data_IF_146423635483
#
_entry.id   IF_146423635483
#
_cell.length_a   1.000
_cell.length_b   1.000
_cell.length_c   1.000
_cell.angle_alpha   90.00
_cell.angle_beta   90.00
_cell.angle_gamma   90.00
#
_symmetry.space_group_name_H-M   'P 1'
#
loop_
_entity.id
_entity.type
_entity.pdbx_description
1 polymer ?
#
# COMPACT_ATOMS: atom_id res chain seq x y z
N UNK A 1 -3.67 8.43 -14.42
CA UNK A 1 -1.99 8.37 -13.79
C UNK A 1 -0.83 8.93 -14.48
N UNK A 2 -1.09 8.98 -16.03
CA UNK A 2 -0.11 9.70 -16.59
C UNK A 2 0.96 11.08 -16.13
N UNK A 3 0.65 12.31 -15.93
CA UNK A 3 0.98 13.10 -15.14
C UNK A 3 2.54 12.34 -14.17
N UNK A 4 1.65 11.49 -13.30
CA UNK A 4 3.33 10.69 -12.32
C UNK A 4 3.96 10.03 -13.20
N UNK A 5 3.47 9.73 -14.14
CA UNK A 5 4.47 8.30 -15.41
C UNK A 5 5.47 9.83 -15.92
N UNK A 6 5.07 10.38 -16.02
CA UNK A 6 6.16 12.15 -16.83
C UNK A 6 6.61 12.81 -15.98
N UNK A 7 6.23 12.60 -15.06
CA UNK A 7 6.99 13.13 -13.57
C UNK A 7 8.33 12.55 -13.25
N UNK A 8 8.24 11.02 -12.96
CA UNK A 8 9.08 9.92 -12.96
C UNK A 8 10.39 10.15 -14.00
N UNK A 9 9.83 10.76 -14.60
CA UNK A 9 11.12 10.78 -15.66
C UNK A 9 12.09 12.04 -16.01
N UNK A 10 11.61 12.97 -14.85
CA UNK A 10 12.34 14.33 -14.64
C UNK A 10 13.53 14.53 -13.33
N UNK A 11 15.05 14.60 -13.99
CA UNK A 11 15.88 14.23 -12.03
C UNK A 11 16.04 16.05 -11.88
N UNK A 12 15.77 17.05 -12.41
CA UNK A 12 16.53 18.31 -12.55
C UNK A 12 15.43 19.13 -12.04
N UNK A 13 14.95 20.18 -10.89
CA UNK A 13 14.40 20.67 -10.29
C UNK A 13 13.88 22.27 -11.56
N UNK A 14 15.11 22.41 -11.89
CA UNK A 14 14.58 23.57 -13.02
C UNK A 14 13.73 22.99 -14.42
N UNK A 15 14.19 21.56 -14.72
CA UNK A 15 13.42 20.83 -15.74
C UNK A 15 11.62 20.75 -14.69
N UNK A 16 11.59 20.29 -13.38
CA UNK A 16 10.25 20.33 -13.20
C UNK A 16 9.66 21.80 -12.87
N UNK A 17 10.42 22.69 -12.62
CA UNK A 17 9.69 24.19 -12.70
C UNK A 17 9.50 24.21 -13.81
N UNK A 18 10.03 24.51 -15.24
CA UNK A 18 9.78 24.47 -16.57
C UNK A 18 8.37 24.05 -16.85
N UNK A 19 8.64 22.71 -16.41
CA UNK A 19 6.92 21.76 -16.74
C UNK A 19 6.18 21.35 -16.39
N UNK A 20 6.13 21.56 -14.87
CA UNK A 20 4.71 21.36 -14.23
C UNK A 20 4.37 22.32 -13.25
N UNK A 21 4.94 23.37 -13.02
CA UNK A 21 4.64 24.29 -12.66
C UNK A 21 3.95 26.16 -13.00
N UNK A 22 3.09 26.06 -12.61
CA UNK A 22 2.29 27.11 -13.15
C UNK A 22 3.26 28.69 -12.50
N UNK A 23 3.41 29.35 -13.51
CA UNK A 23 4.16 30.57 -13.48
C UNK A 23 3.59 31.57 -12.56
N UNK A 24 2.36 31.41 -12.65
CA UNK A 24 1.28 32.69 -11.65
C UNK A 24 1.16 32.21 -10.60
N UNK A 25 2.16 30.73 -9.60
CA UNK A 25 1.78 30.67 -8.69
C UNK A 25 3.01 30.69 -8.02
N UNK A 26 3.95 31.11 -8.73
CA UNK A 26 5.27 31.64 -7.81
C UNK A 26 5.20 33.31 -7.35
N UNK A 27 5.28 32.99 -5.84
CA UNK A 27 5.45 34.22 -4.86
C UNK A 27 6.42 34.68 -5.27
N UNK A 28 6.39 35.96 -6.12
CA UNK A 28 8.03 36.83 -6.54
C UNK A 28 8.47 37.58 -5.54
N UNK A 29 7.73 37.37 -4.38
CA UNK A 29 8.74 38.16 -2.94
C UNK A 29 9.35 36.38 -2.12
N UNK A 30 9.32 35.39 -2.69
CA UNK A 30 10.02 33.99 -2.65
C UNK A 30 11.20 33.68 -3.10
N UNK A 31 11.61 34.80 -4.35
CA UNK A 31 13.12 34.90 -4.89
C UNK A 31 12.73 33.98 -5.95
N UNK A 32 11.88 32.98 -6.44
CA UNK A 32 11.70 31.91 -7.02
C UNK A 32 11.46 32.62 -8.92
N UNK A 33 12.21 33.48 -9.17
CA UNK A 33 12.43 33.97 -10.65
C UNK A 33 13.15 32.64 -11.24
N UNK A 34 12.74 32.40 -12.53
CA UNK A 34 13.22 31.25 -13.00
C UNK A 34 14.84 31.77 -13.49
N UNK A 35 14.75 33.15 -13.61
CA UNK A 35 16.40 33.78 -13.40
C UNK A 35 17.27 34.04 -12.27
N UNK A 36 16.72 33.47 -11.18
CA UNK A 36 17.14 33.89 -10.00
C UNK A 36 17.04 32.19 -9.22
N UNK A 37 16.65 31.62 -9.66
CA UNK A 37 16.89 30.12 -9.67
C UNK A 37 18.23 29.26 -10.54
N UNK A 38 18.55 30.16 -11.53
CA UNK A 38 19.66 29.68 -12.47
C UNK A 38 21.35 30.75 -11.56
N UNK A 39 21.20 31.37 -10.34
CA UNK A 39 21.45 32.06 -9.68
C UNK A 39 22.19 31.25 -8.74
N UNK A 40 23.62 30.81 -8.10
CA UNK A 40 24.20 30.32 -6.67
C UNK A 40 23.81 32.03 -6.14
N UNK A 41 23.10 31.48 -4.67
CA UNK A 41 22.95 32.50 -3.95
C UNK A 41 23.68 31.88 -2.90
N UNK A 42 24.79 32.70 -2.55
CA UNK A 42 25.50 32.96 -1.28
C UNK A 42 24.94 32.62 0.19
N UNK A 43 23.99 32.29 0.37
CA UNK A 43 23.54 31.79 1.72
C UNK A 43 23.77 30.09 1.70
N UNK A 44 24.84 30.39 3.23
CA UNK A 44 25.31 28.79 3.17
C UNK A 44 24.53 27.76 2.40
N UNK A 45 25.74 27.57 1.53
CA UNK A 45 26.38 26.39 0.64
C UNK A 45 24.74 25.20 -0.02
N UNK A 46 23.72 25.88 -0.25
CA UNK A 46 22.47 25.01 -0.56
C UNK A 46 23.08 24.23 -1.48
N UNK A 47 23.15 23.10 -1.38
CA UNK A 47 23.36 22.33 -2.22
C UNK A 47 21.61 21.85 -2.96
N UNK A 48 21.84 21.88 -4.41
CA UNK A 48 20.41 21.43 -5.11
C UNK A 48 20.34 20.19 -4.51
N UNK A 49 18.95 19.71 -4.31
CA UNK A 49 18.78 18.08 -4.48
C UNK A 49 18.37 17.68 -5.53
N UNK A 50 19.03 16.57 -6.03
CA UNK A 50 18.80 15.49 -7.76
C UNK A 50 18.02 14.61 -7.02
N UNK A 51 17.12 14.18 -7.87
CA UNK A 51 16.36 13.14 -7.99
C UNK A 51 17.08 12.19 -7.54
N UNK A 52 16.61 10.96 -6.90
CA UNK A 52 17.48 9.50 -7.05
C UNK A 52 16.15 8.68 -7.32
N UNK A 53 16.80 8.83 -9.05
CA UNK A 53 15.55 7.84 -9.88
C UNK A 53 15.87 6.63 -9.32
N UNK A 54 14.51 6.34 -9.85
CA UNK A 54 14.25 4.64 -9.48
C UNK A 54 15.46 3.50 -10.45
N UNK A 55 16.35 3.60 -9.76
CA UNK A 55 17.20 2.42 -11.11
C UNK A 55 18.29 1.33 -9.65
N UNK A 56 18.81 0.43 -10.65
CA UNK A 56 19.38 -0.64 -9.46
C UNK A 56 20.96 -0.22 -8.97
N UNK A 57 21.18 -0.12 -7.28
CA UNK A 57 21.95 -0.13 -6.74
C UNK A 57 22.16 -0.53 -5.95
N UNK A 58 23.68 -0.94 -5.85
CA UNK A 58 24.31 -1.93 -4.27
C UNK A 58 23.38 -2.58 -3.31
N UNK A 59 22.90 -2.90 -2.84
CA UNK A 59 22.28 -3.04 -1.66
C UNK A 59 22.94 -4.09 -1.04
N UNK A 60 22.96 -4.19 0.13
CA UNK A 60 23.85 -5.60 1.20
C UNK A 60 22.81 -6.18 1.31
N UNK A 61 23.06 -7.70 0.86
CA UNK A 61 22.43 -8.45 1.20
C UNK A 61 22.68 -9.68 2.15
N UNK A 62 22.27 -10.85 3.06
CA UNK A 62 22.62 -11.90 3.74
C UNK A 62 22.45 -12.93 2.77
N UNK A 63 24.11 -13.45 3.11
CA UNK A 63 24.45 -14.78 2.34
C UNK A 63 24.07 -16.35 3.53
N UNK A 64 23.06 -16.27 4.64
CA UNK A 64 23.01 -16.64 5.61
C UNK A 64 21.59 -17.23 5.75
N UNK A 65 21.51 -18.94 5.47
CA UNK A 65 20.35 -19.27 5.19
C UNK A 65 19.07 -19.29 6.53
N UNK A 66 18.23 -19.31 6.57
CA UNK A 66 16.95 -19.12 8.18
C UNK A 66 17.49 -19.78 9.24
N UNK A 67 17.84 -21.17 8.83
CA UNK A 67 18.09 -22.58 9.63
C UNK A 67 19.44 -23.18 9.25
N UNK A 68 20.40 -23.00 10.10
CA UNK A 68 21.73 -23.53 9.79
C UNK A 68 22.60 -23.81 11.09
N UNK A 69 23.31 -25.01 11.33
CA UNK A 69 23.87 -25.55 12.67
C UNK A 69 25.01 -24.77 12.34
N UNK A 70 25.59 -24.25 10.96
CA UNK A 70 26.97 -23.74 10.58
C UNK A 70 26.95 -22.31 10.44
N UNK A 71 28.26 -21.70 10.86
CA UNK A 71 28.26 -20.23 10.77
C UNK A 71 28.88 -20.16 8.75
N UNK A 72 28.19 -18.72 8.29
CA UNK A 72 29.07 -18.47 6.86
C UNK A 72 29.82 -17.89 7.11
N UNK A 73 30.92 -17.51 5.86
CA UNK A 73 31.93 -16.39 4.91
C UNK A 73 32.10 -16.25 3.81
N UNK A 74 31.63 -14.80 3.43
CA UNK A 74 31.55 -13.92 3.71
C UNK A 74 29.84 -13.71 5.04
N UNK A 75 29.27 -13.02 5.50
CA UNK A 75 27.66 -13.19 6.28
C UNK A 75 26.94 -12.56 4.81
N UNK A 76 27.40 -11.44 4.49
CA UNK A 76 26.44 -10.22 3.85
C UNK A 76 27.58 -10.25 1.99
N UNK A 77 27.05 -9.67 1.13
CA UNK A 77 27.71 -9.24 -0.31
C UNK A 77 26.72 -8.01 -0.29
N UNK A 78 27.03 -7.19 -1.66
CA UNK A 78 26.16 -6.23 -2.02
C UNK A 78 25.89 -6.96 -3.64
N UNK A 79 24.20 -6.86 -4.24
CA UNK A 79 23.96 -7.18 -4.87
C UNK A 79 23.30 -6.01 -5.70
N UNK A 80 22.92 -5.67 -6.67
CA UNK A 80 21.72 -4.57 -7.31
C UNK A 80 20.35 -4.66 -7.23
N UNK A 81 19.80 -3.94 -6.50
CA UNK A 81 18.48 -3.91 -5.84
C UNK A 81 17.74 -2.81 -6.40
N UNK A 82 16.48 -2.75 -6.98
CA UNK A 82 15.64 -1.84 -7.22
C UNK A 82 15.72 -0.60 -5.82
N UNK A 83 16.34 0.39 -6.23
CA UNK A 83 16.11 1.68 -4.76
C UNK A 83 16.09 2.91 -5.60
N UNK A 84 15.70 3.92 -4.87
CA UNK A 84 15.47 5.42 -5.08
C UNK A 84 13.44 5.71 -5.09
N UNK A 85 13.41 7.34 -5.77
CA UNK A 85 12.09 7.85 -4.99
C UNK A 85 11.28 7.35 -6.53
N UNK A 86 10.23 7.29 -6.06
CA UNK A 86 9.04 7.43 -7.40
C UNK A 86 8.06 8.98 -6.79
N UNK A 87 7.47 9.97 -7.63
CA UNK A 87 6.72 11.23 -7.08
C UNK A 87 5.37 10.86 -6.47
N UNK A 88 5.17 9.62 -6.60
CA UNK A 88 3.54 9.67 -5.84
C UNK A 88 3.62 8.57 -4.83
N UNK A 89 3.35 8.67 -3.70
CA UNK A 89 3.05 7.20 -2.65
C UNK A 89 2.55 6.40 -3.10
N UNK A 90 1.28 6.24 -4.24
CA UNK A 90 1.04 5.00 -4.54
C UNK A 90 1.99 4.63 -5.61
N UNK A 91 3.28 5.15 -6.15
CA UNK A 91 4.07 4.10 -6.98
C UNK A 91 5.43 3.82 -6.10
N UNK A 92 5.68 2.46 -6.45
CA UNK A 92 7.06 2.18 -5.95
C UNK A 92 8.11 1.70 -6.75
N UNK A 93 9.41 2.08 -6.42
CA UNK A 93 10.34 1.26 -7.17
C UNK A 93 10.38 -0.05 -7.27
N UNK A 94 10.13 -0.84 -8.60
CA UNK A 94 9.89 -2.25 -8.12
C UNK A 94 10.87 -3.01 -9.80
N UNK A 95 11.69 -4.24 -9.65
CA UNK A 95 12.18 -4.61 -10.94
C UNK A 95 11.22 -4.92 -12.25
N UNK A 96 11.74 -4.97 -12.99
CA UNK A 96 11.29 -5.28 -14.49
C UNK A 96 11.97 -6.49 -14.76
N UNK A 97 13.23 -6.80 -14.70
CA UNK A 97 14.15 -7.63 -15.13
C UNK A 97 15.05 -7.91 -13.52
N UNK A 98 15.01 -9.56 -13.53
CA UNK A 98 16.15 -9.84 -12.87
C UNK A 98 16.81 -10.76 -13.07
N UNK A 99 17.63 -11.24 -12.76
CA UNK A 99 18.64 -12.69 -12.73
C UNK A 99 19.50 -13.17 -11.56
N UNK A 100 19.39 -14.23 -10.90
CA UNK A 100 19.90 -15.33 -10.30
C UNK A 100 21.37 -15.10 -10.43
N UNK A 101 21.98 -14.62 -9.28
CA UNK A 101 23.76 -14.75 -9.30
C UNK A 101 23.96 -15.73 -8.07
N UNK A 102 24.84 -16.27 -8.07
CA UNK A 102 25.15 -17.74 -7.36
C UNK A 102 26.69 -17.52 -6.58
N UNK A 103 26.18 -17.25 -5.18
CA UNK A 103 27.37 -16.92 -4.23
C UNK A 103 27.94 -18.02 -3.58
N UNK A 104 29.26 -18.13 -3.91
CA UNK A 104 29.66 -19.25 -2.84
C UNK A 104 30.46 -18.63 -1.74
N UNK A 105 29.76 -19.34 -0.31
CA UNK A 105 30.03 -19.10 0.84
C UNK A 105 30.91 -20.28 1.30
N UNK A 106 31.71 -19.57 2.52
CA UNK A 106 32.19 -20.77 3.32
C UNK A 106 31.46 -21.45 4.37
N UNK A 107 31.30 -22.13 4.50
CA UNK A 107 30.79 -22.84 5.72
C UNK A 107 31.82 -23.22 7.34
N UNK A 108 31.45 -22.97 8.41
CA UNK A 108 32.57 -23.09 9.22
C UNK A 108 31.74 -23.11 10.53
N UNK A 109 32.28 -23.91 11.37
CA UNK A 109 32.27 -23.93 13.26
C UNK A 109 33.10 -23.60 14.14
N UNK A 110 32.71 -22.66 14.90
CA UNK A 110 33.55 -22.54 16.12
C UNK A 110 34.46 -23.09 17.03
N UNK A 111 35.93 -23.23 16.92
CA UNK A 111 36.20 -24.33 18.20
C UNK A 111 37.13 -23.61 18.95
N UNK A 112 37.76 -24.63 20.02
CA UNK A 112 39.01 -23.97 21.12
C UNK A 112 39.93 -22.72 20.86
N UNK A 113 40.58 -23.32 19.43
CA UNK A 113 41.86 -23.04 19.18
C UNK A 113 41.45 -22.41 17.58
N UNK A 114 40.21 -21.78 17.44
CA UNK A 114 39.92 -21.36 16.42
C UNK A 114 38.77 -21.78 15.24
N UNK A 115 39.15 -21.67 14.29
CA UNK A 115 37.57 -21.83 12.78
C UNK A 115 38.17 -23.42 11.98
N UNK A 116 37.17 -24.28 12.44
CA UNK A 116 37.01 -25.53 11.38
C UNK A 116 36.01 -24.89 10.20
N UNK A 117 36.28 -25.27 8.73
CA UNK A 117 35.80 -25.50 7.72
C UNK A 117 35.14 -26.74 7.49
N UNK A 118 33.37 -26.21 6.96
CA UNK A 118 32.80 -27.69 7.44
C UNK A 118 32.72 -27.37 5.36
N UNK A 119 33.13 -27.11 4.75
CA UNK A 119 32.91 -26.91 3.23
C UNK A 119 32.48 -25.51 2.51
N UNK A 120 31.99 -25.75 1.42
CA UNK A 120 31.43 -24.50 0.66
C UNK A 120 29.98 -24.50 0.34
N UNK A 121 29.03 -23.79 0.58
CA UNK A 121 27.80 -23.73 0.08
C UNK A 121 27.45 -22.94 -1.19
N UNK A 122 26.39 -23.05 -1.84
CA UNK A 122 26.04 -21.86 -3.02
C UNK A 122 24.63 -21.32 -3.06
N UNK A 123 24.99 -20.18 -2.75
CA UNK A 123 23.68 -19.19 -2.13
C UNK A 123 22.97 -18.59 -3.37
N UNK A 124 22.18 -18.77 -4.35
CA UNK A 124 21.17 -18.33 -4.95
C UNK A 124 20.63 -16.49 -4.64
N UNK A 125 21.11 -15.79 -5.39
CA UNK A 125 20.91 -14.24 -4.50
C UNK A 125 20.17 -13.48 -5.59
N UNK A 126 18.95 -13.17 -6.05
CA UNK A 126 17.73 -12.10 -6.72
C UNK A 126 19.33 -10.76 -7.08
N UNK A 127 19.36 -10.80 -8.22
CA UNK A 127 20.04 -9.61 -8.69
C UNK A 127 19.14 -9.06 -10.03
N UNK A 128 18.89 -7.36 -9.33
CA UNK A 128 17.84 -6.57 -10.37
C UNK A 128 18.42 -6.11 -11.43
N UNK A 129 18.03 -6.05 -12.53
CA UNK A 129 19.06 -5.05 -13.63
C UNK A 129 18.67 -3.94 -14.33
N UNK A 130 17.16 -3.48 -14.48
CA UNK A 130 16.31 -3.13 -14.70
C UNK A 130 15.38 -2.73 -13.76
N UNK A 131 14.71 -1.34 -13.00
CA UNK A 131 13.80 -1.13 -12.45
C UNK A 131 12.70 0.35 -12.85
N UNK A 132 11.11 0.02 -12.70
CA UNK A 132 10.72 1.08 -13.35
C UNK A 132 9.91 1.72 -11.48
N UNK A 133 9.27 2.46 -11.68
CA UNK A 133 8.13 3.18 -10.96
C UNK A 133 7.21 2.14 -11.21
N UNK A 134 6.50 1.66 -10.31
CA UNK A 134 4.86 0.76 -10.55
C UNK A 134 4.27 1.05 -9.40
N UNK A 135 2.89 0.73 -9.94
CA UNK A 135 1.38 0.73 -8.52
C UNK A 135 1.96 -0.35 -7.25
N UNK A 136 1.73 0.54 -6.59
CA UNK A 136 2.13 -0.75 -5.22
C UNK A 136 1.09 -1.72 -5.27
N UNK A 137 -0.26 -1.05 -5.35
CA UNK A 137 -1.37 -1.87 -5.37
C UNK A 137 -1.46 -2.11 -6.77
N UNK A 138 -2.38 -3.19 -7.23
CA UNK A 138 -2.38 -4.12 -8.32
C UNK A 138 -3.54 -4.64 -8.64
N UNK A 139 -4.21 -4.74 -9.88
CA UNK A 139 -5.42 -5.02 -9.72
C UNK A 139 -6.13 -6.56 -9.17
N UNK A 140 -5.29 -7.31 -9.43
CA UNK A 140 -4.95 -8.87 -8.15
C UNK A 140 -5.23 -8.45 -6.86
N UNK A 141 -4.56 -7.32 -6.22
CA UNK A 141 -4.70 -7.10 -4.86
C UNK A 141 -6.41 -6.59 -4.50
N UNK A 142 -7.28 -6.27 -5.62
CA UNK A 142 -8.27 -5.88 -4.88
C UNK A 142 -9.16 -6.74 -5.03
N UNK A 143 -10.24 -6.76 -4.30
CA UNK A 143 -11.59 -7.95 -3.75
C UNK A 143 -12.45 -7.27 -4.47
N UNK A 144 -13.02 -8.72 -4.52
CA UNK A 144 -14.50 -8.59 -5.11
C UNK A 144 -15.86 -7.67 -5.66
N UNK A 145 -15.43 -6.88 -4.43
CA UNK A 145 -16.10 -5.47 -3.87
C UNK A 145 -15.47 -4.09 -4.65
N UNK A 146 -14.11 -4.22 -4.82
CA UNK A 146 -13.52 -2.74 -5.25
C UNK A 146 -13.05 -3.15 -6.98
N UNK A 147 -12.82 -1.74 -7.50
CA UNK A 147 -12.75 -1.72 -8.66
C UNK A 147 -11.16 -1.21 -8.96
N UNK A 148 -10.32 -1.74 -9.25
CA UNK A 148 -9.58 -1.34 -9.63
C UNK A 148 -8.62 -0.07 -10.42
N UNK A 149 -8.46 1.45 -9.78
CA UNK A 149 -8.23 2.55 -10.58
C UNK A 149 -6.78 3.15 -10.50
N UNK A 150 -6.33 3.40 -11.35
CA UNK A 150 -5.29 4.43 -10.79
C UNK A 150 -4.05 4.43 -9.93
N UNK A 151 -4.28 2.90 -9.83
CA UNK A 151 -2.85 2.29 -8.89
C UNK A 151 -3.42 1.87 -7.33
N UNK A 152 -5.33 2.34 -7.33
CA UNK A 152 -5.44 1.99 -5.94
C UNK A 152 -6.64 1.28 -6.49
N UNK A 153 -7.66 0.75 -5.24
CA UNK A 153 -8.80 -0.02 -5.21
C UNK A 153 -9.64 0.93 -4.44
N UNK A 154 -10.73 1.34 -5.38
CA UNK A 154 -11.70 1.79 -5.23
C UNK A 154 -13.07 1.36 -4.53
N UNK A 155 -14.09 1.56 -4.06
CA UNK A 155 -15.53 0.95 -3.97
C UNK A 155 -16.61 1.99 -4.83
N UNK A 156 -16.89 0.95 -5.64
CA UNK A 156 -18.23 1.36 -6.36
C UNK A 156 -19.14 2.04 -5.74
N UNK A 157 -19.88 2.01 -4.76
CA UNK A 157 -20.90 2.00 -3.84
C UNK A 157 -20.58 3.14 -3.06
N UNK A 158 -20.27 4.23 -3.20
CA UNK A 158 -19.99 5.73 -3.06
C UNK A 158 -21.09 6.40 -2.43
N UNK A 159 -22.42 6.37 -2.53
CA UNK A 159 -23.36 7.13 -2.37
C UNK A 159 -23.97 6.03 -0.85
N UNK A 160 -23.17 4.85 -0.92
CA UNK A 160 -23.53 4.37 0.27
C UNK A 160 -22.05 4.83 2.12
N UNK A 161 -21.24 5.24 1.05
CA UNK A 161 -20.08 5.39 1.36
C UNK A 161 -20.80 6.99 2.19
N UNK A 162 -20.96 7.67 1.85
CA UNK A 162 -21.24 8.85 2.03
C UNK A 162 -22.23 9.07 3.20
N UNK A 163 -23.75 7.95 2.71
CA UNK A 163 -23.99 8.15 3.48
C UNK A 163 -24.30 7.13 5.20
N UNK A 164 -22.84 6.11 5.23
CA UNK A 164 -21.80 5.99 6.31
C UNK A 164 -21.59 7.42 7.18
N UNK A 165 -20.93 7.84 6.36
CA UNK A 165 -19.98 9.35 7.29
C UNK A 165 -21.04 9.81 7.91
N UNK A 166 -21.90 10.15 6.96
CA UNK A 166 -23.18 10.53 8.24
C UNK A 166 -23.39 10.30 9.42
N UNK A 167 -23.13 8.91 9.42
CA UNK A 167 -23.43 8.16 10.99
C UNK A 167 -22.45 7.95 12.18
N UNK A 168 -22.20 8.93 13.10
CA UNK A 168 -21.72 8.96 13.90
C UNK A 168 -20.77 7.61 14.72
N UNK A 169 -21.45 6.81 14.65
CA UNK A 169 -21.07 5.78 15.59
C UNK A 169 -20.51 4.39 14.26
N UNK A 170 -20.30 4.53 13.31
CA UNK A 170 -19.93 3.96 11.89
C UNK A 170 -18.94 4.51 11.64
N UNK A 171 -18.50 3.94 10.61
CA UNK A 171 -17.17 4.10 9.54
C UNK A 171 -17.45 3.19 8.58
N UNK A 172 -16.66 3.76 7.21
CA UNK A 172 -16.75 3.04 6.00
C UNK A 172 -15.47 2.00 6.55
N UNK A 173 -15.31 0.97 6.15
CA UNK A 173 -14.09 -0.22 5.80
C UNK A 173 -13.83 -0.16 4.16
N UNK A 174 -13.03 0.37 3.79
CA UNK A 174 -12.66 0.44 2.72
C UNK A 174 -12.45 -0.96 1.98
N UNK A 175 -12.03 -1.91 2.75
CA UNK A 175 -11.84 -3.33 2.44
C UNK A 175 -12.69 -4.05 2.00
N UNK A 176 -13.93 -4.01 2.77
CA UNK A 176 -14.93 -4.33 2.51
C UNK A 176 -16.22 -3.83 1.67
N UNK A 177 -16.07 -2.62 1.52
CA UNK A 177 -16.85 -1.77 0.69
C UNK A 177 -18.44 -1.64 2.01
N UNK A 178 -17.94 -1.79 2.77
CA UNK A 178 -18.97 -2.00 3.51
C UNK A 178 -19.24 -0.82 5.22
N UNK A 179 -20.56 -0.36 5.29
CA UNK A 179 -20.80 0.57 6.64
C UNK A 179 -20.61 -0.18 7.99
N UNK A 180 -19.68 -0.40 8.64
CA UNK A 180 -19.41 -0.92 9.78
C UNK A 180 -19.31 -0.18 11.12
N UNK A 181 -19.67 -0.52 12.30
CA UNK A 181 -19.95 0.21 13.38
C UNK A 181 -17.84 -0.03 14.23
N UNK A 182 -17.89 1.48 14.24
CA UNK A 182 -16.96 1.58 14.94
C UNK A 182 -16.36 0.72 16.24
N UNK A 183 -17.20 0.17 17.00
CA UNK A 183 -16.91 -0.65 18.34
C UNK A 183 -17.46 -1.68 17.89
N UNK A 184 -17.17 -2.78 18.19
CA UNK A 184 -18.07 -4.20 18.46
C UNK A 184 -17.45 -4.90 19.46
N UNK A 185 -19.12 -4.86 20.37
CA UNK A 185 -19.18 -5.37 21.63
C UNK A 185 -19.88 -6.67 21.41
N UNK A 186 -19.19 -7.43 22.70
CA UNK A 186 -20.04 -8.86 22.88
C UNK A 186 -20.68 -8.72 23.69
N UNK A 187 -21.81 -8.88 23.57
CA UNK A 187 -23.11 -9.14 24.03
C UNK A 187 -23.24 -10.59 25.02
N UNK A 188 -23.55 -10.30 25.77
CA UNK A 188 -23.73 -10.80 27.03
C UNK A 188 -25.02 -11.74 27.01
N UNK A 189 -25.34 -12.83 27.51
CA UNK A 189 -25.89 -13.96 27.62
C UNK A 189 -27.24 -13.49 27.22
N UNK A 190 -28.27 -13.65 26.59
CA UNK A 190 -29.70 -13.52 26.33
C UNK A 190 -30.16 -11.92 25.39
N UNK A 191 -28.89 -11.81 25.17
CA UNK A 191 -28.66 -10.73 24.19
C UNK A 191 -27.63 -10.57 22.61
N UNK A 192 -28.32 -9.93 21.56
CA UNK A 192 -27.73 -10.61 20.58
C UNK A 192 -27.30 -8.35 19.95
N UNK A 193 -26.01 -8.90 19.22
CA UNK A 193 -25.47 -7.64 18.93
C UNK A 193 -26.23 -7.05 17.66
N UNK A 194 -27.07 -6.02 17.64
CA UNK A 194 -27.45 -5.40 16.20
C UNK A 194 -26.42 -4.22 15.71
N UNK A 195 -26.34 -4.73 14.59
CA UNK A 195 -25.00 -4.34 13.56
C UNK A 195 -25.91 -2.60 13.14
N UNK A 196 -26.77 -2.71 12.90
CA UNK A 196 -27.52 -1.40 12.38
C UNK A 196 -27.43 0.06 13.76
N UNK A 197 -27.56 -0.81 14.40
CA UNK A 197 -27.62 0.53 15.85
C UNK A 197 -26.22 0.38 16.58
N UNK A 198 -25.28 -0.56 16.50
CA UNK A 198 -24.05 -0.98 16.87
C UNK A 198 -24.15 -1.12 18.39
N UNK A 199 -25.53 -1.91 18.73
CA UNK A 199 -25.69 -2.08 20.20
C UNK A 199 -26.19 -3.55 20.46
N UNK A 200 -26.15 -4.43 21.95
CA UNK A 200 -26.53 -5.20 22.18
C UNK A 200 -28.15 -5.01 22.84
N UNK A 201 -28.64 -5.68 21.69
CA UNK A 201 -30.47 -5.85 22.02
C UNK A 201 -30.56 -6.98 23.03
N UNK A 202 -31.59 -7.18 23.70
CA UNK A 202 -32.58 -8.35 24.00
C UNK A 202 -33.14 -9.05 23.52
N UNK A 203 -32.95 -10.48 23.15
CA UNK A 203 -33.83 -11.43 22.82
C UNK A 203 -35.16 -11.52 23.61
N UNK A 204 -36.27 -10.79 22.80
CA UNK A 204 -37.43 -11.37 23.60
C UNK A 204 -37.87 -12.41 22.97
N UNK A 205 -38.27 -13.28 24.37
CA UNK A 205 -38.70 -14.33 24.79
C UNK A 205 -40.03 -13.86 25.16
N UNK A 206 -40.75 -13.88 24.00
CA UNK A 206 -42.37 -13.98 24.14
C UNK A 206 -42.92 -14.66 25.07
N UNK A 207 -42.97 -14.52 26.37
CA UNK A 207 -43.62 -15.57 27.62
C UNK A 207 -44.45 -14.01 28.47
N UNK A 208 -45.60 -14.19 27.81
CA UNK A 208 -46.97 -13.37 28.49
C UNK A 208 -47.37 -11.66 29.14
N UNK A 209 -48.06 -11.45 28.57
CA UNK A 209 -49.08 -10.53 28.93
C UNK A 209 -49.10 -8.90 28.73
N UNK A 210 -49.89 -8.26 28.37
CA UNK A 210 -50.21 -7.28 28.64
C UNK A 210 -49.87 -6.06 29.10
N UNK A 211 -49.65 -4.96 27.97
CA UNK A 211 -49.56 -3.67 27.69
C UNK A 211 -49.29 -3.28 26.33
N UNK A 212 -50.43 -2.04 26.49
CA UNK A 212 -51.30 -1.94 24.64
C UNK A 212 -50.21 -1.18 24.33
N UNK A 213 -49.18 -1.37 23.47
CA UNK A 213 -48.55 0.20 22.84
C UNK A 213 -48.17 -0.75 21.30
N UNK A 214 -48.80 0.11 20.11
CA UNK A 214 -48.82 -0.05 18.80
C UNK A 214 -47.27 -0.69 18.84
N UNK A 215 -47.50 -1.72 17.59
CA UNK A 215 -46.86 -2.69 16.66
C UNK A 215 -45.38 -1.41 16.35
N UNK A 216 -44.41 -2.02 16.78
CA UNK A 216 -43.33 -1.96 16.04
C UNK A 216 -42.86 -2.88 14.63
N UNK A 217 -42.80 -1.87 13.49
CA UNK A 217 -42.38 -2.44 12.41
C UNK A 217 -41.11 -2.90 12.36
N UNK A 218 -41.30 -4.52 12.79
CA UNK A 218 -40.16 -5.53 13.52
C UNK A 218 -39.92 -6.51 12.71
N UNK A 219 -39.07 -5.87 11.39
CA UNK A 219 -38.27 -6.98 10.40
C UNK A 219 -37.96 -6.84 9.38
N UNK A 220 -38.84 -5.73 8.69
CA UNK A 220 -38.76 -5.91 7.60
C UNK A 220 -38.45 -4.31 7.11
N UNK A 221 -38.68 -3.07 7.90
CA UNK A 221 -37.37 -1.80 7.95
C UNK A 221 -35.94 -2.15 8.18
N UNK A 222 -36.17 -3.03 9.36
CA UNK A 222 -34.41 -3.39 9.47
C UNK A 222 -33.17 -3.66 8.48
N UNK A 223 -33.72 -4.12 7.30
CA UNK A 223 -32.85 -4.69 6.05
C UNK A 223 -32.88 -3.27 5.51
N UNK A 224 -33.25 -1.58 5.58
CA UNK A 224 -32.64 -0.56 4.44
C UNK A 224 -31.77 0.00 4.85
N UNK A 225 -30.48 -0.49 5.81
CA UNK A 225 -29.43 0.27 5.82
C UNK A 225 -28.30 -0.63 6.14
N UNK A 226 -28.45 -2.13 6.21
CA UNK A 226 -27.13 -2.86 5.28
C UNK A 226 -27.07 -2.91 3.92
N UNK A 227 -26.64 -2.17 3.45
CA UNK A 227 -26.23 -1.96 2.00
C UNK A 227 -24.77 -2.99 2.27
N UNK A 228 -25.45 -3.93 1.63
CA UNK A 228 -24.24 -5.22 1.52
C UNK A 228 -23.41 -4.72 -0.03
N UNK A 229 -22.19 -5.35 0.37
CA UNK A 229 -21.10 -5.19 -0.76
C UNK A 229 -22.13 -5.77 -2.36
N UNK A 230 -21.87 -4.84 -3.31
CA UNK A 230 -22.30 -5.55 -4.73
C UNK A 230 -21.00 -6.09 -5.21
N UNK A 231 -20.72 -7.29 -5.67
CA UNK A 231 -19.54 -7.69 -6.23
C UNK A 231 -19.16 -7.42 -7.60
N UNK A 232 -18.50 -6.28 -7.98
CA UNK A 232 -17.93 -6.14 -9.05
C UNK A 232 -17.77 -7.65 -10.05
N UNK A 233 -19.16 -7.40 -11.08
CA UNK A 233 -18.54 -8.36 -11.96
C UNK A 233 -17.68 -8.28 -12.83
N UNK A 234 -16.92 -9.63 -12.68
CA UNK A 234 -16.08 -9.76 -13.73
C UNK A 234 -16.42 -9.65 -15.53
N UNK A 235 -15.79 -8.46 -15.68
CA UNK A 235 -16.09 -8.35 -17.26
C UNK A 235 -15.75 -9.14 -18.19
N UNK A 236 -15.97 -10.24 -18.52
CA UNK A 236 -15.34 -11.79 -18.93
C UNK A 236 -15.21 -11.69 -20.51
N UNK A 237 -15.36 -10.17 -21.43
CA UNK A 237 -15.14 -9.56 -22.48
C UNK A 237 -13.88 -9.15 -23.39
N UNK A 238 -13.04 -9.97 -22.69
CA UNK A 238 -11.75 -10.35 -23.68
C UNK A 238 -11.15 -11.72 -23.90
N UNK A 239 -11.77 -12.76 -23.21
CA UNK A 239 -11.71 -14.08 -23.36
C UNK A 239 -12.41 -14.30 -24.97
N UNK A 240 -11.75 -13.61 -26.31
CA UNK A 240 -11.46 -13.82 -27.40
C UNK A 240 -11.12 -13.27 -28.18
N UNK A 241 -9.73 -13.49 -28.58
CA UNK A 241 -8.87 -13.67 -29.87
C UNK A 241 -7.56 -13.73 -29.29
N UNK A 242 -6.45 -14.57 -29.69
CA UNK A 242 -6.18 -15.68 -30.99
C UNK A 242 -6.41 -16.99 -30.71
#
# INVERSE_FOLDING_TARGET
MDFYRELNNITDISEFIEKFVDPDSIDPKLGIHAENLRRNVERASVVRAKAARCSPEPTVVDLIPLSTMYSYFPKCTRVKRCSGCCNTPLLSCQPTKTEIVNYQVTRYSPTAHGIKSNGFDVIPVEQHLECKCDCRVKAKDCNAFQIYEDCQCHCPNTDAQDKCHELEHKEWDGNSCRCVCRHRETCTTGTYYDENQCKCLLLSTDADSDATFTTPTALADRRRFIVKAIPVEDDNSTIYEV
#
